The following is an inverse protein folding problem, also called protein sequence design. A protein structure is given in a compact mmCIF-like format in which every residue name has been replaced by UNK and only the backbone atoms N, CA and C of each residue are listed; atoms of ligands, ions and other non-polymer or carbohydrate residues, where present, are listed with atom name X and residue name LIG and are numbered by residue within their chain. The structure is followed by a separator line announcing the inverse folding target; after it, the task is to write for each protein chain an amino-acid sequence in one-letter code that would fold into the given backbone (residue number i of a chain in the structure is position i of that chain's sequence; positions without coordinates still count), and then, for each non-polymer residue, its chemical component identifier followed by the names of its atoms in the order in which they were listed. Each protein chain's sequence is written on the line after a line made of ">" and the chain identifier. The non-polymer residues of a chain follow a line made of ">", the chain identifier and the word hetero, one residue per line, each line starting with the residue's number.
data_IF_568890990905
#
_entry.id   IF_568890990905
#
_cell.length_a   1.000
_cell.length_b   1.000
_cell.length_c   1.000
_cell.angle_alpha   90.00
_cell.angle_beta   90.00
_cell.angle_gamma   90.00
#
_symmetry.space_group_name_H-M   'P 1'
#
loop_
_entity.id
_entity.type
_entity.pdbx_description
1 polymer ?
#
# COMPACT_ATOMS: atom_id res chain seq x y z
N UNK A 1 -20.81 14.21 -0.69
CA UNK A 1 -20.28 15.00 0.25
C UNK A 1 -19.22 15.58 0.16
N UNK A 2 -18.58 16.83 -0.22
CA UNK A 2 -17.74 17.21 -0.51
C UNK A 2 -16.76 17.50 0.99
N UNK A 3 -15.72 16.32 1.33
CA UNK A 3 -14.43 16.74 2.26
C UNK A 3 -13.86 18.20 2.70
N UNK A 4 -14.23 18.39 3.88
CA UNK A 4 -13.66 20.05 4.15
C UNK A 4 -11.68 20.18 3.72
N UNK A 5 -11.20 21.08 3.16
CA UNK A 5 -10.32 21.44 2.65
C UNK A 5 -9.05 20.92 3.29
N UNK A 6 -9.17 20.50 5.21
CA UNK A 6 -8.17 20.00 5.78
C UNK A 6 -7.62 18.48 5.63
N UNK A 7 -8.65 18.06 5.19
CA UNK A 7 -9.13 16.36 4.88
C UNK A 7 -8.20 16.49 3.73
N UNK A 8 -8.21 16.63 2.81
CA UNK A 8 -7.53 16.63 1.36
C UNK A 8 -6.18 17.29 1.39
N UNK A 9 -5.54 18.09 2.48
CA UNK A 9 -4.35 18.33 2.52
C UNK A 9 -3.58 17.18 3.29
N UNK A 10 -4.05 16.77 3.96
CA UNK A 10 -3.60 15.42 5.17
C UNK A 10 -3.29 14.29 4.74
N UNK A 11 -4.43 14.05 3.46
CA UNK A 11 -3.89 13.01 2.71
C UNK A 11 -2.69 13.06 1.83
N UNK A 12 -3.00 13.95 1.35
CA UNK A 12 -2.09 14.23 0.53
C UNK A 12 0.10 14.65 1.28
N UNK A 13 -0.37 15.01 2.61
CA UNK A 13 0.95 14.52 3.00
C UNK A 13 1.25 13.06 3.75
N UNK A 14 0.36 12.50 4.30
CA UNK A 14 0.21 10.82 4.35
C UNK A 14 1.19 10.26 3.20
N UNK A 15 0.00 10.62 1.72
CA UNK A 15 0.82 10.13 0.28
C UNK A 15 2.13 10.68 0.19
N UNK A 16 2.54 11.74 0.69
CA UNK A 16 3.91 12.40 0.71
C UNK A 16 4.84 10.97 1.33
N UNK A 17 4.30 11.14 2.88
CA UNK A 17 5.45 10.43 3.70
C UNK A 17 5.62 9.33 2.75
N UNK A 18 3.62 8.10 3.12
CA UNK A 18 4.47 7.08 2.12
C UNK A 18 5.57 6.83 0.97
N UNK A 19 5.30 7.72 0.19
CA UNK A 19 6.24 7.73 -0.96
C UNK A 19 7.63 7.59 -0.67
N UNK A 20 8.33 7.79 0.69
CA UNK A 20 9.51 8.48 1.22
C UNK A 20 9.84 6.90 1.66
N UNK A 21 8.83 5.75 2.41
CA UNK A 21 9.24 4.87 2.58
C UNK A 21 9.27 3.73 1.95
N UNK A 22 10.60 2.62 2.53
CA UNK A 22 10.23 1.43 2.06
C UNK A 22 9.34 0.09 2.29
N UNK A 23 9.03 -0.56 1.78
CA UNK A 23 7.95 -1.61 2.47
C UNK A 23 8.15 -2.00 3.63
N UNK A 24 9.12 -2.29 4.10
CA UNK A 24 9.42 -2.48 5.67
C UNK A 24 8.90 -1.53 6.72
N UNK A 25 9.26 0.01 6.24
CA UNK A 25 8.71 1.04 7.17
C UNK A 25 7.51 1.01 6.67
N UNK A 26 7.12 1.18 5.47
CA UNK A 26 5.72 1.16 5.12
C UNK A 26 4.37 0.23 6.05
N UNK A 27 4.84 -1.05 6.16
CA UNK A 27 4.51 -2.22 6.91
C UNK A 27 4.77 -2.17 8.23
N UNK A 28 5.80 -1.62 8.72
CA UNK A 28 5.55 -1.42 10.42
C UNK A 28 4.63 -0.14 10.75
N UNK A 29 4.35 0.79 9.86
CA UNK A 29 3.82 1.86 10.22
C UNK A 29 2.28 1.44 10.35
N UNK A 30 1.74 0.36 9.34
CA UNK A 30 0.88 -0.23 9.38
C UNK A 30 0.27 -0.76 10.74
N UNK A 31 1.74 -1.48 10.86
CA UNK A 31 1.21 -2.40 12.19
C UNK A 31 1.00 -1.42 13.50
N UNK A 32 1.46 -0.02 13.72
CA UNK A 32 1.30 0.64 14.30
C UNK A 32 0.12 1.11 14.51
N UNK A 33 -0.52 1.51 13.34
CA UNK A 33 -1.56 2.17 13.38
C UNK A 33 -2.92 1.16 13.50
N UNK A 34 -2.70 -0.04 13.24
CA UNK A 34 -3.36 -1.13 13.97
C UNK A 34 -3.48 -1.85 15.26
N UNK A 35 -2.07 -1.15 15.96
CA UNK A 35 -2.14 -1.37 17.28
C UNK A 35 -2.94 -0.87 17.95
N UNK A 36 -2.96 0.73 17.54
CA UNK A 36 -3.47 2.30 18.23
C UNK A 36 -5.52 1.71 18.26
N UNK A 37 -5.73 1.39 16.91
CA UNK A 37 -6.57 1.07 16.50
C UNK A 37 -7.71 0.04 17.21
N UNK A 38 -6.86 -0.90 17.43
CA UNK A 38 -7.26 -2.23 18.79
C UNK A 38 -7.28 -2.12 19.45
N UNK A 39 -6.83 -0.67 20.11
CA UNK A 39 -6.27 -0.15 21.54
C UNK A 39 -7.30 0.01 22.50
N UNK A 40 -8.91 -0.06 21.99
CA UNK A 40 -10.14 0.82 22.55
C UNK A 40 -10.01 2.16 22.80
N UNK A 41 -8.58 3.22 22.73
CA UNK A 41 -8.69 4.21 22.81
C UNK A 41 -8.59 5.18 22.16
N UNK A 42 -9.15 4.93 20.84
CA UNK A 42 -9.06 5.78 19.19
C UNK A 42 -10.64 6.47 19.74
N UNK A 43 -10.77 7.80 20.08
CA UNK A 43 -11.78 8.50 20.01
C UNK A 43 -12.82 8.09 18.28
N UNK A 44 -13.85 8.09 18.00
CA UNK A 44 -14.69 7.54 17.06
C UNK A 44 -14.63 8.64 16.16
N UNK A 45 -14.35 10.16 16.63
CA UNK A 45 -13.75 10.67 15.63
C UNK A 45 -12.78 10.83 14.43
N UNK A 46 -11.58 10.07 15.34
CA UNK A 46 -10.20 9.66 14.29
C UNK A 46 -10.28 8.44 14.06
N UNK A 47 -10.71 7.56 14.34
CA UNK A 47 -11.20 6.33 13.49
C UNK A 47 -11.05 6.03 12.23
N UNK A 48 -12.06 7.08 11.67
CA UNK A 48 -12.47 7.38 10.20
C UNK A 48 -10.32 7.83 9.54
N UNK A 49 -10.13 8.52 10.25
CA UNK A 49 -8.85 9.41 9.89
C UNK A 49 -7.69 8.20 10.29
N UNK A 50 -7.40 7.30 10.91
CA UNK A 50 -6.49 5.86 11.15
C UNK A 50 -6.77 5.05 10.38
N UNK A 51 -8.15 4.81 9.86
CA UNK A 51 -8.37 3.97 8.58
C UNK A 51 -7.90 4.39 7.02
N UNK A 52 -8.09 5.70 7.02
CA UNK A 52 -7.25 6.58 5.50
C UNK A 52 -5.92 6.45 5.52
N UNK A 53 -5.39 6.75 6.61
CA UNK A 53 -3.99 6.59 6.70
C UNK A 53 -3.47 5.16 6.28
N UNK A 54 -3.80 4.21 6.97
CA UNK A 54 -4.05 3.24 6.97
C UNK A 54 -4.03 2.19 5.78
N UNK A 55 -5.22 3.00 5.12
CA UNK A 55 -5.28 2.57 3.60
C UNK A 55 -3.70 2.72 2.66
N UNK A 56 -3.91 4.31 2.55
CA UNK A 56 -2.78 4.60 2.03
C UNK A 56 -1.30 4.09 2.03
N UNK A 57 -1.04 3.81 3.10
CA UNK A 57 0.63 2.90 3.55
C UNK A 57 0.11 1.47 2.83
N UNK A 58 -0.66 0.98 3.16
CA UNK A 58 -1.31 -0.18 2.38
C UNK A 58 -1.63 -0.59 0.67
N UNK A 59 -1.93 0.40 0.27
CA UNK A 59 -1.79 0.94 -1.04
C UNK A 59 -0.04 0.90 -1.57
N UNK A 60 0.71 1.73 -1.10
CA UNK A 60 2.07 2.12 -0.78
C UNK A 60 2.72 0.62 -1.26
N UNK A 61 2.68 -0.47 -0.05
CA UNK A 61 2.94 -1.22 0.05
C UNK A 61 2.46 -2.30 -1.03
N UNK A 62 1.60 -2.52 -1.64
CA UNK A 62 1.04 -3.36 -2.68
C UNK A 62 1.73 -2.57 -3.66
N UNK A 63 2.19 -0.89 -4.18
CA UNK A 63 2.43 -0.89 -5.15
C UNK A 63 4.01 -0.88 -5.46
N UNK A 64 4.95 -1.57 -4.37
CA UNK A 64 5.91 -1.53 -3.92
C UNK A 64 6.12 -2.93 -4.85
N UNK A 65 5.11 -4.02 -3.88
CA UNK A 65 4.97 -5.46 -4.35
C UNK A 65 5.04 -5.94 -5.93
N UNK A 66 3.82 -4.84 -6.15
CA UNK A 66 3.68 -5.32 -7.78
C UNK A 66 5.05 -4.88 -8.56
N UNK A 67 5.53 -3.37 -8.44
CA UNK A 67 6.76 -3.66 -8.67
C UNK A 67 7.85 -4.33 -8.58
N UNK A 68 7.95 -5.12 -7.22
CA UNK A 68 9.01 -6.27 -7.48
C UNK A 68 8.58 -7.30 -8.54
N UNK A 69 6.95 -7.92 -8.17
CA UNK A 69 6.79 -9.04 -9.29
C UNK A 69 6.95 -8.81 -10.67
N UNK A 70 6.68 -7.90 -11.42
CA UNK A 70 6.94 -7.16 -12.53
C UNK A 70 8.42 -7.29 -13.04
N UNK A 71 9.71 -7.17 -12.09
CA UNK A 71 10.96 -7.96 -12.09
C UNK A 71 11.06 -8.96 -11.88
N UNK A 72 10.38 -9.81 -11.63
CA UNK A 72 10.73 -10.84 -11.39
C UNK A 72 10.79 -12.02 -12.68
N UNK A 73 11.10 -12.63 -13.08
CA UNK A 73 11.55 -13.57 -14.49
C UNK A 73 10.94 -14.71 -13.81
N UNK A 74 10.02 -15.19 -14.33
CA UNK A 74 8.94 -16.38 -14.35
C UNK A 74 10.00 -17.39 -15.07
N UNK A 75 10.30 -18.53 -14.55
CA UNK A 75 11.13 -19.86 -14.71
C UNK A 75 10.02 -21.03 -15.57
N UNK A 76 10.69 -21.51 -16.66
CA UNK A 76 9.80 -23.03 -16.77
C UNK A 76 10.62 -24.16 -15.65
N UNK A 77 9.92 -24.74 -15.14
CA UNK A 77 9.96 -25.50 -14.01
C UNK A 77 10.89 -26.69 -14.73
N UNK A 78 11.03 -27.03 -16.11
CA UNK A 78 11.49 -28.49 -16.56
C UNK A 78 12.95 -28.05 -17.14
N UNK A 79 12.56 -26.65 -17.80
CA UNK A 79 13.61 -26.09 -18.99
C UNK A 79 14.67 -25.30 -18.12
N UNK A 80 14.33 -24.50 -16.89
CA UNK A 80 14.81 -23.87 -16.26
C UNK A 80 14.62 -22.05 -17.25
N UNK A 81 14.62 -22.62 -18.31
CA UNK A 81 14.43 -20.84 -19.27
C UNK A 81 13.33 -20.04 -18.82
N UNK A 82 13.33 -18.86 -19.36
CA UNK A 82 12.08 -17.42 -19.29
C UNK A 82 10.98 -18.27 -19.45
N UNK A 83 10.09 -17.83 -19.34
CA UNK A 83 8.67 -18.67 -20.10
C UNK A 83 8.35 -16.77 -20.37
N UNK A 84 8.36 -16.85 -21.88
CA UNK A 84 7.93 -15.87 -22.61
C UNK A 84 6.51 -15.18 -22.28
N UNK A 85 6.85 -13.72 -21.74
CA UNK A 85 5.68 -12.69 -21.55
C UNK A 85 4.60 -12.69 -22.53
N UNK A 86 3.46 -13.48 -21.78
CA UNK A 86 2.55 -13.67 -22.30
C UNK A 86 1.66 -12.33 -22.74
N UNK A 87 1.88 -11.79 -24.04
CA UNK A 87 1.36 -10.54 -24.27
C UNK A 87 -0.23 -10.57 -24.54
N UNK A 88 -1.17 -9.89 -23.65
CA UNK A 88 -2.85 -10.33 -23.77
C UNK A 88 -3.45 -9.77 -25.31
N UNK A 89 -2.59 -10.67 -25.81
CA UNK A 89 -3.59 -10.29 -27.53
C UNK A 89 -3.77 -11.98 -28.01
N UNK A 90 -4.70 -12.22 -27.88
CA UNK A 90 -5.63 -13.62 -28.32
C UNK A 90 -6.50 -14.11 -27.37
N UNK A 91 -7.28 -14.30 -27.91
CA UNK A 91 -8.94 -14.53 -27.52
C UNK A 91 -9.61 -14.29 -26.59
#
# INVERSE_FOLDING_TARGET
>A
MTSPPEWTTRIEEWRSDAAALSYEEALQAVDLLLADLQSDTVPLADLQKQVVHGEIYLDHCDALLKAVEANVVTLDPDSLQPVPESTPDDA
#
